data_IF_138428893085
#
_entry.id   IF_138428893085
#
_cell.length_a   1.000
_cell.length_b   1.000
_cell.length_c   1.000
_cell.angle_alpha   90.00
_cell.angle_beta   90.00
_cell.angle_gamma   90.00
#
_symmetry.space_group_name_H-M   'P 1'
#
loop_
_entity.id
_entity.type
_entity.pdbx_description
1 polymer ?
#
# COMPACT_ATOMS: atom_id res chain seq x y z
N UNK A 1 -9.59 -16.17 -11.10
CA UNK A 1 -9.65 -14.80 -10.60
C UNK A 1 -8.59 -14.30 -10.75
N UNK A 2 -8.65 -12.77 -10.55
CA UNK A 2 -7.66 -12.26 -10.74
C UNK A 2 -7.50 -11.38 -9.59
N UNK A 3 -6.13 -11.56 -8.42
CA UNK A 3 -6.12 -11.33 -7.25
C UNK A 3 -5.39 -10.05 -7.36
N UNK A 4 -5.65 -8.74 -5.82
CA UNK A 4 -5.54 -7.78 -5.81
C UNK A 4 -5.16 -7.41 -4.60
N UNK A 5 -4.72 -6.10 -4.80
CA UNK A 5 -4.47 -5.74 -3.33
C UNK A 5 -4.52 -3.91 -3.18
N UNK A 6 -5.09 -3.54 -2.64
CA UNK A 6 -5.30 -2.27 -2.18
C UNK A 6 -4.27 -1.78 -1.34
N UNK A 7 -3.88 -0.30 -1.86
CA UNK A 7 -2.65 0.34 -0.76
C UNK A 7 -3.04 1.32 -0.69
N UNK A 8 -2.48 1.47 0.81
CA UNK A 8 -3.28 3.08 1.91
C UNK A 8 -1.67 3.64 2.38
N UNK A 9 -2.32 5.09 2.35
CA UNK A 9 -0.93 5.66 3.08
C UNK A 9 -1.65 6.40 4.20
N UNK A 10 -1.03 6.83 5.25
CA UNK A 10 -1.11 6.60 6.37
C UNK A 10 0.34 7.64 7.13
N UNK A 11 -0.01 8.38 7.96
CA UNK A 11 1.20 9.19 9.10
C UNK A 11 1.43 10.17 8.14
N UNK A 12 2.80 10.96 8.92
CA UNK A 12 2.75 12.29 8.38
C UNK A 12 2.93 12.33 7.19
N UNK A 13 3.64 11.62 6.16
CA UNK A 13 4.14 11.64 4.94
C UNK A 13 2.82 12.01 4.23
N UNK A 14 1.62 12.03 4.73
CA UNK A 14 0.28 12.21 4.44
C UNK A 14 -1.07 12.95 4.57
N UNK A 15 0.19 13.68 6.17
CA UNK A 15 -0.97 14.64 6.93
C UNK A 15 -0.31 15.69 6.89
N UNK A 16 1.65 15.61 7.16
CA UNK A 16 1.77 17.04 6.97
C UNK A 16 3.04 16.54 5.56
N UNK A 17 3.17 16.97 4.44
CA UNK A 17 4.46 16.63 3.55
C UNK A 17 5.57 17.32 4.00
N UNK A 18 5.38 18.35 4.68
CA UNK A 18 6.75 19.32 4.73
C UNK A 18 7.50 18.71 6.14
N UNK A 19 7.18 17.82 7.10
CA UNK A 19 7.54 17.26 7.90
C UNK A 19 7.67 15.80 7.68
N UNK A 20 7.76 15.29 6.63
CA UNK A 20 7.27 13.82 6.30
C UNK A 20 8.92 13.13 6.28
N UNK A 21 9.20 12.12 6.97
CA UNK A 21 10.46 11.50 7.00
C UNK A 21 10.13 10.01 6.22
N UNK A 22 9.26 9.54 6.85
CA UNK A 22 9.44 8.39 6.12
C UNK A 22 7.86 8.01 5.57
N UNK A 23 7.56 6.80 4.62
CA UNK A 23 6.33 6.65 3.75
C UNK A 23 5.70 5.77 4.75
N UNK A 24 4.31 5.66 5.22
CA UNK A 24 4.05 4.47 5.60
C UNK A 24 2.81 4.27 5.22
N UNK A 25 3.07 2.93 4.77
CA UNK A 25 2.12 2.01 3.64
C UNK A 25 1.63 0.88 4.55
N UNK A 26 0.12 0.51 3.96
CA UNK A 26 -0.49 -0.07 4.90
C UNK A 26 -1.33 -1.25 3.08
N UNK A 27 -0.65 -2.61 3.07
CA UNK A 27 -1.15 -3.43 1.77
C UNK A 27 -2.03 -4.34 2.27
N UNK A 28 -3.11 -4.21 2.02
CA UNK A 28 -4.44 -4.89 2.24
C UNK A 28 -4.42 -5.62 1.02
N UNK A 29 -4.17 -7.45 1.61
CA UNK A 29 -4.69 -8.55 0.29
C UNK A 29 -5.98 -9.32 0.80
N UNK A 30 -6.21 -10.05 -0.49
CA UNK A 30 -7.92 -10.08 -0.41
C UNK A 30 -8.20 -11.79 0.80
N UNK A 31 -7.29 -12.16 0.85
CA UNK A 31 -6.88 -13.52 1.58
C UNK A 31 -5.90 -13.85 2.23
N UNK A 32 -5.79 -14.93 2.63
CA UNK A 32 -4.15 -15.96 3.49
C UNK A 32 -4.04 -17.04 2.30
N UNK A 33 -4.69 -17.63 0.70
CA UNK A 33 -4.08 -18.23 -0.06
C UNK A 33 -2.86 -18.15 -0.45
N UNK A 34 -1.91 -19.06 -1.03
CA UNK A 34 -0.55 -19.10 -1.52
C UNK A 34 -0.67 -17.80 -2.06
N UNK A 35 -1.42 -17.58 -2.98
CA UNK A 35 -1.56 -16.90 -4.20
C UNK A 35 -1.66 -15.10 -4.04
N UNK A 36 -2.72 -14.60 -3.01
CA UNK A 36 -2.99 -13.26 -2.46
C UNK A 36 -1.47 -13.09 -1.58
N UNK A 37 -1.05 -14.06 -0.73
CA UNK A 37 0.28 -13.41 -0.05
C UNK A 37 1.14 -13.33 -0.83
N UNK A 38 1.64 -14.19 -1.76
CA UNK A 38 2.71 -14.10 -2.55
C UNK A 38 2.60 -12.38 -3.56
N UNK A 39 1.20 -12.24 -4.02
CA UNK A 39 1.13 -10.82 -4.42
C UNK A 39 1.37 -9.76 -3.68
N UNK A 40 0.88 -9.79 -2.31
CA UNK A 40 1.28 -8.57 -1.34
C UNK A 40 2.74 -8.49 -0.89
N UNK A 41 3.27 -9.59 -0.85
CA UNK A 41 5.08 -9.85 -1.00
C UNK A 41 5.41 -9.14 -1.97
N UNK A 42 5.11 -9.78 -3.35
CA UNK A 42 5.94 -8.94 -4.58
C UNK A 42 5.62 -7.59 -3.79
N UNK A 43 4.36 -7.09 -4.04
CA UNK A 43 3.96 -5.64 -3.53
C UNK A 43 4.81 -5.06 -2.61
N UNK A 44 5.04 -5.62 -1.68
CA UNK A 44 5.75 -4.48 -0.35
C UNK A 44 7.29 -4.90 -1.02
N UNK A 45 7.86 -5.78 -1.67
CA UNK A 45 9.30 -5.61 -2.42
C UNK A 45 9.49 -4.81 -3.10
N UNK A 46 8.66 -4.71 -3.83
CA UNK A 46 8.65 -3.22 -5.11
C UNK A 46 8.63 -1.74 -4.52
N UNK A 47 7.77 -1.94 -3.28
CA UNK A 47 7.38 -0.89 -3.37
C UNK A 47 8.51 -0.34 -2.04
N UNK A 48 9.23 -1.01 -1.44
CA UNK A 48 10.48 -1.30 -0.61
C UNK A 48 11.85 -0.77 -2.01
N UNK A 49 11.78 -1.43 -2.50
CA UNK A 49 12.47 -1.00 -3.42
C UNK A 49 13.00 0.39 -4.21
N UNK A 50 11.67 0.74 -4.39
CA UNK A 50 11.65 1.97 -5.49
C UNK A 50 10.92 3.62 -4.21
N UNK A 51 10.50 3.27 -3.07
CA UNK A 51 10.43 4.12 -2.35
C UNK A 51 11.23 4.84 -0.61
N UNK A 52 12.56 5.26 -0.71
CA UNK A 52 12.93 5.45 0.10
C UNK A 52 12.75 5.41 1.77
N UNK A 53 13.03 5.34 2.65
CA UNK A 53 12.40 4.79 3.90
C UNK A 53 10.73 4.72 3.97
N UNK A 54 10.30 3.52 3.39
CA UNK A 54 9.30 3.07 3.48
C UNK A 54 8.93 2.24 4.44
N UNK A 55 7.83 2.46 5.04
CA UNK A 55 7.54 1.11 6.03
C UNK A 55 6.12 0.28 5.40
N UNK A 56 6.33 -0.75 5.45
CA UNK A 56 5.13 -1.00 4.70
C UNK A 56 4.21 -2.73 5.88
N UNK A 57 3.36 -1.97 5.89
CA UNK A 57 2.52 -3.13 6.66
C UNK A 57 1.30 -4.06 6.22
N UNK A 58 1.17 -4.82 6.52
CA UNK A 58 0.14 -5.63 5.76
C UNK A 58 -0.37 -6.37 6.40
N UNK A 59 -1.72 -6.45 5.46
CA UNK A 59 -3.01 -7.27 6.79
C UNK A 59 -3.65 -7.74 5.40
N UNK A 60 -4.68 -8.66 5.93
CA UNK A 60 -5.70 -9.41 5.29
C UNK A 60 -6.77 -8.63 5.19
N UNK A 61 -7.84 -8.84 4.63
CA UNK A 61 -9.31 -8.01 4.00
C UNK A 61 -9.96 -8.36 5.75
N UNK A 62 -9.46 -9.45 6.07
CA UNK A 62 -10.54 -10.18 7.16
C UNK A 62 -9.62 -9.06 8.76
N UNK A 63 -8.23 -9.01 8.34
CA UNK A 63 -7.41 -8.64 9.83
C UNK A 63 -8.04 -6.84 9.40
N UNK A 64 -7.62 -6.55 8.61
CA UNK A 64 -8.08 -5.24 8.15
C UNK A 64 -9.54 -4.75 9.23
N UNK A 65 -10.75 -5.70 8.86
CA UNK A 65 -12.09 -5.53 8.73
C UNK A 65 -12.16 -5.75 10.76
N UNK A 66 -11.33 -6.77 10.86
CA UNK A 66 -11.52 -6.98 12.63
C UNK A 66 -10.81 -5.74 13.48
N UNK A 67 -9.13 -5.49 12.95
CA UNK A 67 -8.09 -4.58 13.62
C UNK A 67 -9.01 -2.82 13.49
N UNK A 68 -9.90 -2.54 11.79
CA UNK A 68 -9.86 -1.37 11.79
C UNK A 68 -8.99 -0.27 11.73
N UNK A 69 -7.89 -0.86 10.95
CA UNK A 69 -6.56 -0.10 11.04
C UNK A 69 -6.97 1.06 10.08
N UNK A 70 -7.57 1.10 8.97
CA UNK A 70 -7.56 2.27 8.38
C UNK A 70 -8.47 3.36 8.46
N UNK A 71 -9.51 3.11 9.23
CA UNK A 71 -10.33 4.20 9.93
C UNK A 71 -9.37 4.99 11.10
N UNK A 72 -8.59 3.75 12.02
CA UNK A 72 -8.15 4.04 13.27
C UNK A 72 -6.73 4.80 12.79
N UNK A 73 -5.99 4.79 11.99
CA UNK A 73 -5.20 5.84 11.19
C UNK A 73 -5.48 6.59 10.36
N UNK A 74 -6.58 6.33 9.90
CA UNK A 74 -6.95 7.83 8.95
C UNK A 74 -6.19 7.64 8.27
N UNK A 75 -6.15 6.20 7.50
CA UNK A 75 -5.49 5.87 6.28
C UNK A 75 -6.19 6.70 4.33
N UNK A 76 -5.42 6.95 3.89
CA UNK A 76 -5.49 7.60 2.68
C UNK A 76 -5.52 6.47 1.89
N UNK A 77 -6.77 5.99 0.45
CA UNK A 77 -6.79 4.90 -0.29
C UNK A 77 -5.96 5.65 -1.84
N UNK A 78 -4.59 4.62 -1.84
CA UNK A 78 -4.07 5.50 -2.78
C UNK A 78 -4.36 4.69 -4.23
N UNK A 79 -4.71 3.71 -4.40
CA UNK A 79 -5.00 2.73 -5.39
C UNK A 79 -5.28 1.09 -5.24
N UNK A 80 -5.18 0.39 -6.12
CA UNK A 80 -4.81 -1.08 -6.15
C UNK A 80 -4.18 -1.50 -7.40
N UNK A 81 -3.57 -2.51 -6.69
CA UNK A 81 -2.20 -3.31 -7.44
C UNK A 81 -3.18 -4.48 -7.91
N UNK A 82 -3.40 -4.70 -8.74
CA UNK A 82 -3.73 -6.01 -9.48
C UNK A 82 -3.16 -7.02 -10.02
N UNK A 83 -2.99 -8.25 -10.06
CA UNK A 83 -2.04 -9.09 -10.24
C UNK A 83 -1.86 -9.12 -12.24
N UNK A 84 -2.42 -9.09 -12.65
CA UNK A 84 -2.59 -8.87 -14.11
C UNK A 84 -2.61 -7.84 -14.86
N UNK A 85 -2.35 -6.78 -13.97
CA UNK A 85 -2.05 -5.67 -14.90
C UNK A 85 -0.84 -4.82 -13.29
N UNK A 86 0.08 -6.02 -13.09
CA UNK A 86 0.99 -5.39 -11.51
C UNK A 86 2.18 -4.03 -12.28
N UNK A 87 2.52 -4.11 -13.25
CA UNK A 87 3.34 -2.82 -13.68
C UNK A 87 2.82 -1.67 -13.79
N UNK A 88 1.14 -1.80 -14.70
CA UNK A 88 0.81 -0.69 -14.84
C UNK A 88 0.08 0.38 -13.42
N UNK A 89 -0.66 -0.41 -12.86
CA UNK A 89 -0.82 -0.47 -11.65
C UNK A 89 0.37 -0.22 -10.50
N UNK A 90 1.35 -0.63 -10.42
CA UNK A 90 2.66 0.05 -9.70
C UNK A 90 3.16 1.59 -10.07
N UNK A 91 2.94 1.72 -11.56
CA UNK A 91 3.39 2.73 -12.10
C UNK A 91 1.99 3.84 -11.91
N UNK A 92 1.25 3.65 -11.89
CA UNK A 92 -0.07 4.75 -11.14
C UNK A 92 0.43 4.72 -9.99
N UNK A 93 0.31 4.50 -8.67
CA UNK A 93 0.89 4.29 -7.50
C UNK A 93 2.01 5.13 -7.44
N UNK A 94 2.96 4.96 -8.20
CA UNK A 94 3.87 6.03 -7.74
C UNK A 94 3.81 7.63 -8.19
N UNK A 95 2.97 7.61 -9.44
CA UNK A 95 2.66 9.28 -9.67
C UNK A 95 1.59 9.88 -8.87
N UNK A 96 0.82 8.86 -8.02
CA UNK A 96 0.20 9.50 -7.07
C UNK A 96 0.44 9.49 -5.96
N UNK A 97 1.70 8.77 -5.66
CA UNK A 97 2.66 9.50 -4.49
C UNK A 97 3.08 10.70 -4.35
N UNK A 98 4.05 10.57 -5.98
CA UNK A 98 4.39 12.15 -6.53
C UNK A 98 3.65 12.99 -6.08
N UNK A 99 2.73 12.87 -6.37
CA UNK A 99 1.42 13.88 -6.47
C UNK A 99 1.12 14.75 -5.20
N UNK A 100 1.02 13.43 -4.18
CA UNK A 100 0.81 13.88 -2.72
C UNK A 100 2.41 14.38 -2.33
N UNK A 101 3.04 14.05 -2.97
CA UNK A 101 4.75 14.72 -1.90
C UNK A 101 4.84 13.77 -1.11
N UNK A 102 4.51 12.74 -0.83
CA UNK A 102 4.84 11.98 -0.19
C UNK A 102 6.29 10.85 -1.16
N UNK A 103 6.82 11.27 -1.77
CA UNK A 103 7.59 10.74 -2.94
C UNK A 103 9.03 11.82 -3.41
#
# INVERSE_FOLDING_TARGET
MTHSVTIYGFGSAFDDAKAARDVDLLIVHQGTDLASCQLAIECKRRLAESIERAHITMLSEAEEAHFGFVKTARALRLGAIREDCFDVDLTALDDVLHKLGAR
#
